data_IF_778158208889
#
_entry.id   IF_778158208889
#
_cell.length_a   1.000
_cell.length_b   1.000
_cell.length_c   1.000
_cell.angle_alpha   90.00
_cell.angle_beta   90.00
_cell.angle_gamma   90.00
#
_symmetry.space_group_name_H-M   'P 1'
#
loop_
_entity.id
_entity.type
_entity.pdbx_description
1 polymer ?
#
# COMPACT_ATOMS: atom_id res chain seq x y z
N UNK A 1 -20.74 -19.18 9.52
CA UNK A 1 -20.97 -17.59 9.76
C UNK A 1 -20.34 -16.77 9.19
N UNK A 2 -21.23 -16.20 8.33
CA UNK A 2 -20.31 -15.25 7.33
C UNK A 2 -20.45 -14.03 8.10
N UNK A 3 -19.20 -13.35 8.45
CA UNK A 3 -19.00 -12.13 9.39
C UNK A 3 -20.05 -11.19 8.39
N UNK A 4 -20.91 -10.53 9.11
CA UNK A 4 -21.64 -9.43 8.50
C UNK A 4 -20.84 -8.36 8.27
N UNK A 5 -20.51 -7.77 7.00
CA UNK A 5 -20.05 -6.91 6.20
C UNK A 5 -20.29 -5.78 7.13
N UNK A 6 -19.27 -4.95 8.09
CA UNK A 6 -18.72 -4.31 8.90
C UNK A 6 -19.54 -2.79 8.30
N UNK A 7 -20.31 -2.33 9.10
CA UNK A 7 -21.67 -0.79 8.10
C UNK A 7 -20.64 0.32 7.99
N UNK A 8 -19.36 0.39 8.32
CA UNK A 8 -18.32 1.55 7.51
C UNK A 8 -17.35 1.02 6.96
N UNK A 9 -17.04 -0.38 6.36
CA UNK A 9 -16.11 -0.43 5.36
C UNK A 9 -16.23 -0.47 3.99
N UNK A 10 -15.43 0.92 3.79
CA UNK A 10 -14.88 1.63 2.46
C UNK A 10 -14.05 0.68 1.83
N UNK A 11 -15.08 0.26 0.39
CA UNK A 11 -13.65 -0.49 -0.27
C UNK A 11 -12.39 0.46 -0.50
N UNK A 12 -11.01 0.30 -0.16
CA UNK A 12 -10.20 0.83 -0.46
C UNK A 12 -9.48 0.07 -1.62
N UNK A 13 -8.92 0.84 -2.96
CA UNK A 13 -8.52 0.56 -3.93
C UNK A 13 -6.63 1.58 -4.20
N UNK A 14 -5.55 0.65 -3.29
CA UNK A 14 -4.66 1.59 -3.84
C UNK A 14 -4.21 0.44 -5.10
N UNK A 15 -4.36 0.00 -5.89
CA UNK A 15 -3.50 -0.91 -6.86
C UNK A 15 -2.36 -0.34 -7.51
N UNK A 16 -2.53 0.83 -8.02
CA UNK A 16 -1.35 1.83 -8.58
C UNK A 16 -0.19 2.11 -7.26
N UNK A 17 -0.37 2.48 -5.80
CA UNK A 17 0.58 2.46 -4.93
C UNK A 17 0.99 0.65 -5.24
N UNK A 18 0.10 -0.22 -5.36
CA UNK A 18 0.75 -1.34 -5.12
C UNK A 18 1.64 -1.96 -5.80
N UNK A 19 1.39 -1.55 -7.17
CA UNK A 19 1.93 -1.77 -7.99
C UNK A 19 3.35 -1.42 -7.77
N UNK A 20 3.27 -0.26 -8.13
CA UNK A 20 4.55 0.70 -7.80
C UNK A 20 5.53 0.26 -7.14
N UNK A 21 4.96 -0.12 -5.57
CA UNK A 21 5.61 -0.85 -4.61
C UNK A 21 6.28 -1.81 -5.25
N UNK A 22 5.64 -2.72 -5.28
CA UNK A 22 6.08 -3.96 -5.78
C UNK A 22 6.90 -3.96 -7.01
N UNK A 23 6.89 -2.70 -8.40
CA UNK A 23 7.70 -2.78 -9.07
C UNK A 23 9.22 -2.15 -8.67
N UNK A 24 9.29 -1.22 -7.86
CA UNK A 24 9.96 -0.82 -7.03
C UNK A 24 11.32 -1.73 -6.25
N UNK A 25 10.59 -2.97 -5.66
CA UNK A 25 10.63 -4.18 -4.96
C UNK A 25 11.85 -4.54 -5.91
N UNK A 26 10.84 -4.78 -6.94
CA UNK A 26 11.49 -6.03 -7.61
C UNK A 26 12.87 -5.28 -8.28
N UNK A 27 13.06 -4.13 -8.99
CA UNK A 27 13.85 -3.46 -9.22
C UNK A 27 15.14 -3.45 -8.11
N UNK A 28 15.07 -3.01 -6.73
CA UNK A 28 15.99 -3.19 -6.06
C UNK A 28 16.46 -4.78 -6.23
N UNK A 29 15.66 -5.84 -6.47
CA UNK A 29 16.42 -7.00 -6.06
C UNK A 29 16.32 -7.67 -4.83
N UNK A 30 14.85 -7.37 -4.66
CA UNK A 30 14.69 -7.69 -3.01
C UNK A 30 13.32 -8.42 -2.97
N UNK A 31 13.01 -9.65 -2.32
CA UNK A 31 12.12 -10.50 -1.92
C UNK A 31 11.29 -9.91 -0.97
N UNK A 32 9.84 -9.77 -0.97
CA UNK A 32 8.83 -9.62 0.24
C UNK A 32 9.28 -9.90 1.13
N UNK A 33 9.93 -11.23 1.49
CA UNK A 33 10.58 -11.51 3.33
C UNK A 33 11.57 -10.52 3.27
N UNK A 34 12.62 -10.39 2.51
CA UNK A 34 13.64 -9.45 3.10
C UNK A 34 13.14 -7.93 3.14
N UNK A 35 11.94 -7.62 2.62
CA UNK A 35 11.34 -6.08 3.22
C UNK A 35 10.96 -6.68 4.52
N UNK A 36 10.13 -7.25 4.55
CA UNK A 36 9.38 -7.43 5.84
C UNK A 36 10.21 -7.67 6.54
N UNK A 37 11.25 -8.14 6.91
CA UNK A 37 12.30 -7.97 8.33
C UNK A 37 12.70 -6.61 8.11
N UNK A 38 13.58 -6.09 7.13
CA UNK A 38 13.68 -4.28 7.37
C UNK A 38 13.13 -3.29 7.82
N UNK A 39 11.05 -3.94 7.53
CA UNK A 39 10.08 -2.62 8.25
C UNK A 39 10.29 -3.95 9.52
N UNK A 40 10.61 -4.97 10.42
CA UNK A 40 10.15 -5.08 11.42
C UNK A 40 9.05 -6.18 11.92
N UNK A 41 8.37 -6.69 10.60
CA UNK A 41 7.52 -7.84 10.28
C UNK A 41 7.95 -8.92 10.38
N UNK A 42 7.18 -9.79 11.00
CA UNK A 42 8.05 -11.52 11.34
C UNK A 42 7.07 -12.11 10.08
N UNK A 43 6.26 -11.83 9.33
CA UNK A 43 5.65 -11.99 7.79
C UNK A 43 5.76 -11.68 6.95
N UNK A 44 5.56 -11.71 5.18
CA UNK A 44 5.84 -11.02 4.42
C UNK A 44 4.31 -10.49 4.15
N UNK A 45 3.14 -10.94 5.41
CA UNK A 45 1.67 -10.69 4.71
C UNK A 45 1.28 -9.38 4.70
N UNK A 46 1.69 -8.11 5.55
CA UNK A 46 1.76 -7.33 4.90
C UNK A 46 2.62 -6.48 3.98
N UNK A 47 3.65 -7.32 3.41
CA UNK A 47 3.66 -6.51 2.01
C UNK A 47 3.41 -6.98 0.68
N UNK A 48 2.75 -7.97 0.94
CA UNK A 48 1.85 -8.92 0.12
C UNK A 48 0.62 -8.03 -0.07
N UNK A 49 -0.12 -7.52 1.07
CA UNK A 49 -1.28 -6.49 1.53
C UNK A 49 -1.00 -5.69 0.67
N UNK A 50 0.13 -4.61 0.68
CA UNK A 50 0.34 -3.67 0.37
C UNK A 50 0.59 -3.50 -1.34
N UNK A 51 1.19 -4.57 -1.67
CA UNK A 51 1.76 -4.93 -2.93
C UNK A 51 0.18 -5.31 -4.28
N UNK A 52 -1.08 -5.75 -3.26
CA UNK A 52 -1.88 -5.30 -4.12
C UNK A 52 -3.05 -4.80 -3.92
N UNK A 53 -2.91 -3.56 -3.16
CA UNK A 53 -3.68 -2.67 -3.36
C UNK A 53 -5.02 -2.74 -1.83
N UNK A 54 -4.15 -3.45 -1.02
CA UNK A 54 -5.27 -4.06 -0.18
C UNK A 54 -5.07 -2.91 1.05
N UNK A 55 -4.02 -2.48 1.39
CA UNK A 55 -4.00 -1.27 1.88
C UNK A 55 -2.72 -0.68 1.37
N UNK A 56 -2.48 0.96 2.11
CA UNK A 56 -1.10 1.40 2.11
C UNK A 56 -0.61 1.43 3.40
N UNK A 57 0.94 1.45 3.08
CA UNK A 57 1.92 1.27 4.16
C UNK A 57 1.56 2.37 5.03
N UNK A 58 1.30 2.26 6.54
CA UNK A 58 1.79 3.16 7.24
C UNK A 58 2.98 4.19 7.36
N UNK A 59 2.69 5.61 7.47
CA UNK A 59 3.16 6.30 7.01
C UNK A 59 4.87 6.33 7.33
N UNK A 60 5.15 5.86 8.44
CA UNK A 60 6.35 5.49 9.08
C UNK A 60 7.40 4.38 8.48
N UNK A 61 6.63 3.19 7.81
CA UNK A 61 6.76 2.36 7.00
C UNK A 61 7.04 2.85 5.49
N UNK A 62 6.21 3.25 5.09
CA UNK A 62 6.14 4.00 4.04
C UNK A 62 7.60 4.94 3.72
N UNK A 63 7.96 5.81 4.72
CA UNK A 63 9.32 6.36 4.63
C UNK A 63 10.50 5.60 4.42
N UNK A 64 10.33 4.02 5.07
CA UNK A 64 11.70 3.84 5.08
C UNK A 64 11.27 2.47 3.92
N UNK A 65 9.82 2.34 3.70
CA UNK A 65 10.41 1.78 1.77
C UNK A 65 10.66 2.51 0.64
N UNK A 66 10.63 4.07 0.97
CA UNK A 66 10.89 4.92 -0.35
C UNK A 66 12.57 5.14 0.11
N UNK A 67 12.95 5.01 1.00
CA UNK A 67 14.77 4.79 0.94
C UNK A 67 15.31 3.45 0.64
N UNK A 68 14.50 2.41 1.09
CA UNK A 68 14.74 1.24 0.85
C UNK A 68 14.70 1.05 -1.03
N UNK A 69 14.11 1.64 -1.46
CA UNK A 69 13.74 1.56 -2.84
C UNK A 69 14.08 2.30 -3.62
N UNK A 70 14.87 3.24 -3.13
CA UNK A 70 15.42 4.62 -3.94
C UNK A 70 14.28 5.68 -4.57
N UNK A 71 12.71 5.07 -4.00
CA UNK A 71 11.86 6.11 -4.60
C UNK A 71 11.29 7.58 -4.87
N UNK A 72 11.36 7.86 -5.94
CA UNK A 72 10.58 9.49 -5.88
C UNK A 72 9.57 9.55 -4.95
N UNK A 73 10.01 11.13 -4.00
CA UNK A 73 9.06 11.19 -3.02
C UNK A 73 7.77 11.64 -3.83
N UNK A 74 8.15 12.71 -4.31
CA UNK A 74 6.51 13.26 -5.31
C UNK A 74 5.75 11.97 -6.00
N UNK A 75 6.82 11.29 -6.58
CA UNK A 75 5.65 9.83 -7.57
C UNK A 75 4.72 9.04 -6.32
N UNK A 76 5.35 9.04 -4.91
CA UNK A 76 4.75 8.05 -3.79
C UNK A 76 3.53 8.74 -3.62
N UNK A 77 3.98 10.61 -3.12
CA UNK A 77 3.12 11.42 -2.60
C UNK A 77 1.57 11.52 -3.55
N UNK A 78 1.72 11.36 -5.10
CA UNK A 78 0.34 11.56 -6.31
C UNK A 78 0.15 10.42 -5.91
N UNK A 79 0.87 9.20 -6.02
CA UNK A 79 -0.45 8.26 -6.05
C UNK A 79 -0.63 7.69 -4.85
N UNK A 80 -0.53 8.49 -3.51
CA UNK A 80 -0.92 8.10 -2.51
C UNK A 80 -2.60 9.15 -2.60
N UNK A 81 -2.25 10.45 -2.92
CA UNK A 81 -3.18 10.97 -2.99
C UNK A 81 -4.17 11.09 -3.91
N UNK A 82 -4.07 10.49 -4.96
CA UNK A 82 -4.79 9.84 -5.98
C UNK A 82 -5.70 8.48 -5.52
N UNK A 83 -5.09 7.46 -5.29
CA UNK A 83 -5.88 6.86 -4.40
C UNK A 83 -7.28 7.31 -3.17
N UNK A 84 -6.59 7.98 -2.21
CA UNK A 84 -7.21 8.73 -1.04
C UNK A 84 -8.51 9.47 -1.62
N UNK A 85 -8.39 10.45 -3.13
CA UNK A 85 -9.17 10.97 -3.50
C UNK A 85 -9.92 10.07 -4.06
N UNK A 86 -10.06 9.09 -5.16
CA UNK A 86 -10.91 8.50 -5.42
C UNK A 86 -11.67 7.88 -4.36
N UNK A 87 -10.97 6.87 -3.16
CA UNK A 87 -11.45 6.20 -1.81
C UNK A 87 -12.92 7.37 -0.83
N UNK A 88 -12.29 8.52 -1.36
CA UNK A 88 -13.12 9.48 -0.55
C UNK A 88 -14.40 10.44 -1.36
N UNK A 89 -13.71 10.28 -2.79
CA UNK A 89 -15.35 10.61 -3.91
C UNK A 89 -15.97 9.46 -4.09
N UNK A 90 -15.49 8.65 -3.91
CA UNK A 90 -16.80 7.74 -4.05
C UNK A 90 -16.86 7.51 -2.65
N UNK A 91 -17.20 7.56 -1.96
CA UNK A 91 -17.19 7.35 -0.16
C UNK A 91 -18.32 8.81 -0.01
N UNK A 92 -18.20 9.92 -0.39
CA UNK A 92 -18.89 10.87 -0.25
C UNK A 92 -20.43 10.86 -1.46
N UNK A 93 -19.86 10.77 -2.94
CA UNK A 93 -20.78 11.05 -3.82
C UNK A 93 -21.68 9.90 -4.28
N UNK A 94 -21.54 8.65 -3.25
CA UNK A 94 -22.38 7.64 -3.06
C UNK A 94 -22.54 6.61 -5.09
N UNK A 95 -21.89 5.88 -4.88
CA UNK A 95 -22.57 5.00 -6.04
C UNK A 95 -23.64 4.22 -5.62
#
# INVERSE_FOLDING_TARGET
MAAKKKKYVIARHYEALGEFLREQRISAGLTQRSVSLSLGYSSAQFISNFERGIAAPPLKKLKILARLYKMPTERVVDLVIEAERAILEGALRGN
#
